data_IF_465882306645
#
_entry.id   IF_465882306645
#
_cell.length_a   1.000
_cell.length_b   1.000
_cell.length_c   1.000
_cell.angle_alpha   90.00
_cell.angle_beta   90.00
_cell.angle_gamma   90.00
#
_symmetry.space_group_name_H-M   'P 1'
#
loop_
_entity.id
_entity.type
_entity.pdbx_description
1 polymer ?
#
# COMPACT_ATOMS: atom_id res chain seq x y z
N UNK A 1 -20.19 -15.93 -10.50
CA UNK A 1 -20.34 -14.58 -10.42
C UNK A 1 -19.12 -14.00 -10.23
N UNK A 2 -18.79 -12.97 -11.42
CA UNK A 2 -17.08 -12.15 -11.39
C UNK A 2 -17.29 -10.77 -10.90
N UNK A 3 -16.26 -10.62 -9.55
CA UNK A 3 -16.43 -9.92 -8.29
C UNK A 3 -16.49 -8.60 -9.26
N UNK A 4 -17.32 -7.81 -9.27
CA UNK A 4 -17.35 -6.43 -9.43
C UNK A 4 -16.21 -5.68 -8.72
N UNK A 5 -15.63 -4.98 -9.83
CA UNK A 5 -13.87 -3.57 -9.27
C UNK A 5 -13.86 -3.96 -8.09
N UNK A 6 -12.43 -4.61 -7.93
CA UNK A 6 -11.96 -4.89 -6.54
C UNK A 6 -11.74 -3.39 -6.31
N UNK A 7 -11.66 -1.82 -6.25
CA UNK A 7 -11.72 -0.93 -5.73
C UNK A 7 -12.92 -0.32 -5.33
N UNK A 8 -14.15 -0.98 -5.63
CA UNK A 8 -15.61 -0.68 -5.38
C UNK A 8 -15.54 -1.68 -3.97
N UNK A 9 -15.58 -3.01 -3.83
CA UNK A 9 -15.40 -3.76 -3.09
C UNK A 9 -14.56 -3.28 -1.93
N UNK A 10 -13.81 -2.85 -1.77
CA UNK A 10 -12.48 -2.03 -0.81
C UNK A 10 -13.16 -0.64 -0.31
N UNK A 11 -14.24 0.02 -1.23
CA UNK A 11 -14.93 1.40 -0.74
C UNK A 11 -16.27 0.69 0.00
N UNK A 12 -16.57 0.17 -0.51
CA UNK A 12 -18.27 -0.65 0.11
C UNK A 12 -18.07 -1.34 1.68
N UNK A 13 -16.99 -1.51 1.52
CA UNK A 13 -16.32 -2.59 2.68
C UNK A 13 -15.88 -1.29 3.45
N UNK A 14 -15.13 -0.80 3.33
CA UNK A 14 -14.46 0.54 4.61
C UNK A 14 -15.75 1.29 4.51
N UNK A 15 -16.88 1.74 3.61
CA UNK A 15 -18.00 2.88 4.23
C UNK A 15 -18.41 2.14 5.25
N UNK A 16 -18.54 0.15 5.09
CA UNK A 16 -19.79 -0.56 5.65
C UNK A 16 -19.10 -0.38 7.48
N UNK A 17 -17.93 -0.84 7.17
CA UNK A 17 -16.49 -1.30 8.48
C UNK A 17 -17.19 0.29 9.42
N UNK A 18 -16.51 1.32 8.55
CA UNK A 18 -16.67 2.98 9.66
C UNK A 18 -17.89 3.15 10.09
N UNK A 19 -18.78 2.79 9.02
CA UNK A 19 -19.75 3.29 9.62
C UNK A 19 -20.28 5.02 9.14
N UNK A 20 -19.47 4.94 7.76
CA UNK A 20 -19.66 6.14 7.04
C UNK A 20 -20.58 6.04 6.41
N UNK A 21 -21.63 6.92 7.10
CA UNK A 21 -22.85 8.10 5.75
C UNK A 21 -21.92 7.76 4.13
N UNK A 22 -21.88 7.90 3.63
CA UNK A 22 -21.68 8.58 2.21
C UNK A 22 -22.25 9.44 2.50
N UNK A 23 -21.36 10.64 2.35
CA UNK A 23 -21.73 12.47 2.55
C UNK A 23 -22.60 12.00 0.59
N UNK A 24 -23.60 13.11 0.72
CA UNK A 24 -23.92 13.06 -0.80
C UNK A 24 -23.04 13.63 -1.38
N UNK A 25 -22.26 13.21 -2.33
CA UNK A 25 -21.25 13.19 -3.26
C UNK A 25 -22.38 14.50 -4.37
N UNK A 26 -22.17 15.36 -4.21
CA UNK A 26 -22.62 16.17 -6.18
C UNK A 26 -22.33 15.80 -6.79
N UNK A 27 -23.29 15.78 -7.47
CA UNK A 27 -23.50 14.55 -8.94
C UNK A 27 -22.05 14.82 -9.72
N UNK A 28 -21.25 14.55 -9.50
CA UNK A 28 -19.98 14.35 -10.62
C UNK A 28 -20.48 13.02 -11.14
N UNK A 29 -21.14 12.99 -11.74
CA UNK A 29 -21.08 10.81 -12.41
C UNK A 29 -19.91 10.54 -12.21
N UNK A 30 -19.20 10.13 -11.24
CA UNK A 30 -17.88 8.82 -11.58
C UNK A 30 -18.30 8.21 -12.80
N UNK A 31 -17.91 7.90 -13.81
CA UNK A 31 -18.30 6.58 -14.79
C UNK A 31 -17.17 5.87 -14.30
N UNK A 32 -17.63 4.47 -14.16
CA UNK A 32 -16.97 3.53 -13.46
C UNK A 32 -16.83 3.20 -15.07
N UNK A 33 -15.54 2.84 -15.25
CA UNK A 33 -15.44 1.95 -16.23
C UNK A 33 -15.49 0.97 -16.53
N UNK A 34 -16.25 0.80 -17.77
CA UNK A 34 -16.77 -0.39 -18.38
C UNK A 34 -16.25 -1.91 -18.21
N UNK A 35 -14.79 -1.78 -18.00
CA UNK A 35 -13.35 -2.60 -18.07
C UNK A 35 -13.21 -3.05 -16.88
N UNK A 36 -12.78 -4.26 -16.31
CA UNK A 36 -12.60 -4.47 -14.70
C UNK A 36 -11.14 -4.42 -13.95
N UNK A 37 -10.60 -4.23 -15.48
CA UNK A 37 -8.70 -3.99 -15.35
C UNK A 37 -8.87 -2.42 -16.44
N UNK A 38 -7.77 -1.27 -15.45
CA UNK A 38 -7.77 0.21 -16.06
C UNK A 38 -6.61 -0.68 -16.71
N UNK A 39 -6.77 -0.96 -18.46
CA UNK A 39 -5.18 -0.74 -19.21
C UNK A 39 -4.63 0.63 -19.19
N UNK A 40 -4.02 0.59 -18.23
CA UNK A 40 -3.55 2.09 -18.79
C UNK A 40 -2.24 1.80 -19.86
N UNK A 41 -2.66 2.28 -21.38
CA UNK A 41 -2.02 2.68 -22.09
C UNK A 41 -0.75 3.54 -21.71
N UNK A 42 -0.15 3.47 -20.06
CA UNK A 42 0.81 4.17 -20.05
C UNK A 42 2.38 2.91 -20.64
N UNK A 43 2.99 3.44 -21.90
CA UNK A 43 4.24 2.60 -22.03
C UNK A 43 4.93 3.00 -20.35
N UNK A 44 4.73 2.34 -19.70
CA UNK A 44 5.49 1.87 -18.56
C UNK A 44 7.00 2.06 -18.68
N UNK A 45 7.97 3.26 -18.50
CA UNK A 45 8.79 3.11 -18.45
C UNK A 45 9.85 2.58 -17.49
N UNK A 46 10.47 1.69 -17.33
CA UNK A 46 11.78 1.51 -16.34
C UNK A 46 12.79 3.01 -16.33
N UNK A 47 12.80 3.76 -15.22
CA UNK A 47 13.57 5.14 -14.60
C UNK A 47 14.97 4.71 -14.82
N UNK A 48 15.99 5.22 -15.31
CA UNK A 48 17.25 5.25 -15.51
C UNK A 48 17.90 5.63 -13.93
N UNK A 49 19.12 5.19 -13.57
CA UNK A 49 19.52 5.88 -12.06
C UNK A 49 19.65 7.11 -11.82
N UNK A 50 19.93 7.78 -12.91
CA UNK A 50 19.42 9.41 -12.95
C UNK A 50 18.70 10.24 -13.03
N UNK A 51 17.53 9.24 -13.31
CA UNK A 51 16.00 10.21 -13.51
C UNK A 51 15.62 9.75 -12.04
N UNK A 52 15.95 8.26 -11.07
CA UNK A 52 15.59 7.98 -9.76
C UNK A 52 16.48 8.84 -8.94
N UNK A 53 17.97 9.51 -9.08
CA UNK A 53 18.14 10.46 -8.42
C UNK A 53 17.95 11.96 -7.97
N UNK A 54 17.12 12.24 -9.28
CA UNK A 54 16.27 13.22 -9.51
C UNK A 54 15.08 13.16 -8.79
N UNK A 55 14.55 12.17 -8.80
CA UNK A 55 13.22 12.15 -8.33
C UNK A 55 13.06 12.00 -7.02
N UNK A 56 13.76 12.83 -6.01
CA UNK A 56 13.69 12.71 -4.40
C UNK A 56 12.61 13.44 -3.87
N UNK A 57 11.11 13.00 -4.31
CA UNK A 57 10.01 13.60 -3.34
C UNK A 57 10.52 14.06 -2.25
N UNK A 58 10.22 14.84 -1.44
CA UNK A 58 10.34 15.55 -0.07
C UNK A 58 9.58 14.23 0.87
N UNK A 59 9.96 13.55 1.48
CA UNK A 59 9.41 12.79 2.58
C UNK A 59 8.74 13.51 3.23
N UNK A 60 7.52 13.30 3.20
CA UNK A 60 6.65 13.86 3.80
C UNK A 60 6.26 14.05 5.36
N UNK A 61 6.25 14.86 6.14
CA UNK A 61 6.66 15.15 7.51
C UNK A 61 5.65 14.23 8.33
N UNK A 62 6.72 13.20 8.67
CA UNK A 62 5.83 12.29 10.04
C UNK A 62 5.66 12.66 10.88
N UNK A 63 4.63 12.93 11.45
CA UNK A 63 4.50 13.40 12.60
C UNK A 63 4.83 12.61 13.72
N UNK A 64 6.09 12.88 14.46
CA UNK A 64 6.27 12.05 15.97
C UNK A 64 5.50 11.89 16.44
N UNK A 65 4.21 12.07 16.59
CA UNK A 65 3.40 11.37 17.37
C UNK A 65 2.46 10.66 17.17
N UNK A 66 2.85 8.68 17.22
CA UNK A 66 2.20 8.34 16.39
C UNK A 66 0.70 7.81 17.52
N UNK A 67 0.57 8.67 18.24
CA UNK A 67 -0.87 8.61 19.29
C UNK A 67 -2.10 9.55 18.92
N UNK A 68 -1.22 10.92 18.02
CA UNK A 68 -2.05 11.62 17.35
C UNK A 68 -2.25 11.60 15.97
N UNK A 69 -1.49 10.67 15.29
CA UNK A 69 -1.23 10.83 13.66
C UNK A 69 -3.06 9.80 13.71
N UNK A 70 -3.15 10.46 12.41
CA UNK A 70 -5.16 10.17 12.10
C UNK A 70 -4.82 8.68 11.59
N UNK A 71 -3.86 8.84 10.65
CA UNK A 71 -3.35 7.72 9.76
C UNK A 71 -3.17 6.17 10.74
N UNK A 72 -2.55 6.78 11.33
CA UNK A 72 -2.49 5.36 12.77
C UNK A 72 -3.54 5.22 13.13
N UNK A 73 -4.04 5.98 13.83
CA UNK A 73 -5.20 5.84 14.27
C UNK A 73 -6.75 5.53 13.39
N UNK A 74 -6.67 5.63 12.23
CA UNK A 74 -7.41 4.71 11.36
C UNK A 74 -7.05 3.53 11.09
N UNK A 75 -5.96 2.86 10.68
CA UNK A 75 -5.27 2.04 10.31
C UNK A 75 -5.71 0.77 11.55
N UNK A 76 -5.32 1.75 12.85
CA UNK A 76 -5.92 0.44 13.63
C UNK A 76 -7.36 -0.06 14.41
N UNK A 77 -8.13 1.51 13.48
CA UNK A 77 -9.62 0.89 13.82
C UNK A 77 -10.08 0.51 12.55
N UNK A 78 -9.56 0.15 11.70
CA UNK A 78 -9.64 -0.96 10.45
C UNK A 78 -9.36 -2.06 10.65
N UNK A 79 -7.78 -2.46 10.93
CA UNK A 79 -7.59 -3.73 11.56
C UNK A 79 -8.73 -4.37 12.74
N UNK A 80 -9.08 -3.99 13.95
CA UNK A 80 -9.72 -4.06 14.93
C UNK A 80 -11.01 -4.60 14.62
N UNK A 81 -12.04 -3.85 13.79
CA UNK A 81 -13.13 -3.74 12.75
C UNK A 81 -12.72 -4.98 12.07
N UNK A 82 -12.00 -5.19 11.21
CA UNK A 82 -11.69 -6.56 10.19
C UNK A 82 -11.57 -7.45 10.99
N UNK A 83 -11.24 -7.75 12.52
CA UNK A 83 -10.80 -8.86 13.57
C UNK A 83 -11.81 -9.06 13.88
N UNK A 84 -12.94 -8.11 14.01
CA UNK A 84 -14.23 -8.48 15.00
C UNK A 84 -14.67 -9.17 13.88
N UNK A 85 -15.26 -9.10 12.64
CA UNK A 85 -16.06 -9.12 11.50
C UNK A 85 -15.24 -10.16 11.00
N UNK A 86 -13.72 -11.16 11.95
CA UNK A 86 -13.59 -12.70 11.55
C UNK A 86 -12.66 -12.38 9.90
N UNK A 87 -12.43 -11.15 9.58
CA UNK A 87 -12.17 -11.06 8.32
C UNK A 87 -10.24 -11.21 8.08
N UNK A 88 -9.96 -12.14 7.44
CA UNK A 88 -8.22 -12.52 7.38
C UNK A 88 -7.61 -11.47 6.60
N UNK A 89 -6.39 -10.68 7.25
CA UNK A 89 -5.97 -9.79 7.13
C UNK A 89 -4.61 -9.70 6.83
N UNK A 90 -3.78 -9.59 5.75
CA UNK A 90 -2.82 -9.48 5.32
C UNK A 90 -1.97 -8.03 5.03
N UNK A 91 -1.25 -7.83 6.10
CA UNK A 91 -0.21 -6.57 6.05
C UNK A 91 1.00 -6.93 5.59
N UNK A 92 1.56 -5.51 4.60
CA UNK A 92 2.39 -5.89 3.70
C UNK A 92 2.69 -4.13 3.73
N UNK A 93 4.21 -4.32 3.57
CA UNK A 93 4.72 -2.18 3.15
C UNK A 93 5.29 -2.94 2.05
N UNK A 94 4.73 -1.20 1.27
CA UNK A 94 5.00 -0.84 -0.53
C UNK A 94 6.91 -0.65 -0.69
N UNK A 95 7.08 -1.59 -2.04
CA UNK A 95 8.58 -1.40 -2.11
C UNK A 95 9.00 -0.11 -2.26
N UNK A 96 10.21 0.43 -1.66
CA UNK A 96 10.19 1.72 -1.57
C UNK A 96 12.03 1.88 -2.54
N UNK A 97 12.65 2.73 -3.20
CA UNK A 97 13.54 2.74 -3.88
C UNK A 97 14.58 3.18 -2.99
N UNK A 98 15.89 3.07 -2.79
CA UNK A 98 17.14 3.47 -1.66
C UNK A 98 17.40 4.90 -1.67
N UNK A 99 17.63 5.41 -2.81
CA UNK A 99 17.13 6.81 -2.94
C UNK A 99 15.86 7.72 -2.10
N UNK A 100 14.74 6.93 -1.87
CA UNK A 100 13.71 7.48 -0.78
C UNK A 100 13.89 7.34 0.56
N UNK A 101 13.96 6.00 0.85
CA UNK A 101 14.60 5.71 1.86
C UNK A 101 15.99 6.49 2.14
N UNK A 102 16.64 6.94 2.07
CA UNK A 102 17.89 7.50 2.11
C UNK A 102 17.43 9.27 2.48
N UNK A 103 16.19 9.35 1.98
CA UNK A 103 15.70 10.66 2.71
C UNK A 103 14.92 10.63 3.73
N UNK A 104 14.69 9.54 4.08
CA UNK A 104 14.43 9.92 5.76
C UNK A 104 15.11 10.15 6.74
N UNK A 105 14.89 10.75 7.70
CA UNK A 105 15.59 11.20 8.96
C UNK A 105 15.81 9.88 9.28
N UNK A 106 16.65 9.27 10.96
CA UNK A 106 16.88 8.29 11.79
C UNK A 106 15.64 8.02 12.82
N UNK A 107 15.38 9.39 12.88
CA UNK A 107 13.87 9.58 13.33
C UNK A 107 12.68 8.59 12.64
N UNK A 108 12.74 9.45 11.56
CA UNK A 108 11.53 8.45 10.84
C UNK A 108 11.66 7.07 10.57
N UNK A 109 12.69 6.53 9.83
CA UNK A 109 12.90 5.47 10.34
C UNK A 109 12.66 4.59 11.55
N UNK A 110 13.47 5.07 12.49
CA UNK A 110 12.70 4.40 13.85
C UNK A 110 11.00 4.38 14.23
N UNK A 111 10.48 5.79 13.85
CA UNK A 111 9.32 5.85 14.06
C UNK A 111 8.58 4.76 13.17
N UNK A 112 8.90 4.20 11.67
CA UNK A 112 7.91 3.39 10.94
C UNK A 112 8.54 1.80 11.49
N UNK A 113 9.63 1.47 11.85
CA UNK A 113 10.25 0.52 12.20
C UNK A 113 8.83 0.15 13.67
N UNK A 114 9.21 0.76 14.78
CA UNK A 114 8.22 0.76 15.93
C UNK A 114 6.71 0.84 15.53
N UNK A 115 5.80 1.46 14.49
CA UNK A 115 4.99 1.28 14.09
C UNK A 115 4.83 0.14 13.58
N UNK A 116 5.72 -0.60 12.87
CA UNK A 116 5.64 -2.07 12.26
C UNK A 116 5.13 -2.97 13.61
N UNK A 117 6.25 -3.11 14.60
CA UNK A 117 6.42 -3.30 15.42
C UNK A 117 5.37 -3.41 16.27
N UNK A 118 4.42 -2.24 16.76
CA UNK A 118 3.16 -1.66 17.60
C UNK A 118 1.72 -2.93 16.86
N UNK A 119 1.68 -3.08 16.06
CA UNK A 119 0.89 -3.02 14.94
C UNK A 119 0.78 -4.64 15.04
N UNK A 120 2.41 -5.15 14.77
CA UNK A 120 2.55 -6.64 14.65
C UNK A 120 2.02 -7.02 16.29
N UNK A 121 2.35 -6.50 17.05
CA UNK A 121 2.46 -6.72 18.73
C UNK A 121 1.02 -6.70 19.50
N UNK A 122 0.37 -5.75 18.61
CA UNK A 122 -0.86 -5.79 19.22
C UNK A 122 -2.46 -6.49 18.58
N UNK A 123 -2.10 -7.25 16.88
CA UNK A 123 -2.67 -7.25 16.46
C UNK A 123 -2.65 -8.79 16.09
N UNK A 124 -0.95 -9.66 16.68
CA UNK A 124 -0.87 -11.12 16.11
C UNK A 124 -0.71 -11.03 15.05
N UNK A 125 -0.54 -10.01 14.22
CA UNK A 125 -0.37 -10.10 12.53
C UNK A 125 1.01 -9.99 12.05
N UNK A 126 1.45 -10.96 11.43
CA UNK A 126 2.53 -11.04 10.38
C UNK A 126 2.29 -9.62 9.67
N UNK A 127 4.08 -9.17 9.58
CA UNK A 127 3.59 -7.87 8.34
C UNK A 127 5.04 -8.77 7.93
N UNK A 128 4.65 -8.59 6.52
CA UNK A 128 5.52 -8.92 5.21
C UNK A 128 5.92 -7.56 4.51
N UNK A 129 7.22 -7.78 4.66
CA UNK A 129 8.13 -6.20 4.39
C UNK A 129 8.83 -6.49 2.95
N UNK A 130 8.41 -5.48 2.16
CA UNK A 130 8.84 -5.59 1.17
C UNK A 130 9.52 -4.34 0.57
N UNK A 131 9.70 -3.12 1.60
CA UNK A 131 10.18 -1.90 1.55
C UNK A 131 11.69 -1.82 1.05
N UNK A 132 12.39 -2.85 1.03
CA UNK A 132 14.08 -3.02 0.79
C UNK A 132 14.66 -4.16 -0.07
N UNK A 133 12.88 -4.82 -0.46
CA UNK A 133 13.63 -6.21 -1.21
C UNK A 133 13.78 -6.02 -2.45
N UNK A 134 13.67 -5.30 -2.99
CA UNK A 134 13.83 -4.64 -4.47
C UNK A 134 14.84 -3.58 -5.08
N UNK A 135 15.54 -3.21 -4.14
CA UNK A 135 16.68 -2.17 -4.32
C UNK A 135 17.58 -2.07 -5.78
N UNK A 136 18.60 -3.86 -5.53
CA UNK A 136 19.13 -3.89 -6.32
C UNK A 136 18.90 -4.40 -7.62
N UNK A 137 17.87 -4.24 -7.85
CA UNK A 137 16.49 -4.46 -9.11
C UNK A 137 16.44 -3.28 -10.40
N UNK A 138 16.75 -3.20 -11.57
CA UNK A 138 16.16 -2.38 -12.24
C UNK A 138 14.90 -2.39 -12.78
N UNK A 139 13.80 -1.97 -12.16
CA UNK A 139 12.58 -2.04 -12.20
C UNK A 139 11.72 -1.19 -11.93
N UNK A 140 12.50 0.08 -11.12
CA UNK A 140 11.43 1.15 -10.73
C UNK A 140 11.18 2.35 -12.05
N UNK A 141 9.95 2.85 -11.58
CA UNK A 141 9.19 3.41 -12.62
C UNK A 141 9.68 5.09 -11.59
N UNK A 142 9.64 5.23 -10.74
CA UNK A 142 10.15 6.52 -9.84
C UNK A 142 10.74 5.69 -8.22
N UNK A 143 11.11 6.56 -7.71
CA UNK A 143 11.64 6.47 -6.42
C UNK A 143 10.93 5.43 -5.48
N UNK A 144 9.33 5.84 -5.22
CA UNK A 144 8.14 5.08 -4.79
C UNK A 144 7.51 3.79 -5.72
N UNK A 145 7.55 3.91 -6.67
CA UNK A 145 6.86 2.57 -8.07
C UNK A 145 7.63 1.93 -8.45
N UNK A 146 7.61 0.62 -8.35
CA UNK A 146 7.85 -0.03 -9.40
C UNK A 146 6.88 0.02 -10.95
N UNK A 147 7.56 -0.21 -11.84
CA UNK A 147 7.20 0.17 -13.02
C UNK A 147 6.41 -1.20 -13.55
N UNK A 148 5.33 -0.90 -14.05
CA UNK A 148 4.08 -1.76 -14.98
C UNK A 148 4.55 -2.32 -16.02
N UNK A 149 5.99 -2.26 -16.41
CA UNK A 149 6.53 -2.85 -18.13
C UNK A 149 5.85 -4.18 -17.42
N UNK A 150 6.07 -5.23 -18.76
CA UNK A 150 5.05 -6.05 -19.11
C UNK A 150 6.33 -7.12 -18.09
N UNK A 151 7.44 -6.49 -18.40
CA UNK A 151 8.59 -7.68 -17.85
C UNK A 151 9.31 -7.75 -16.51
N UNK A 152 8.02 -6.59 -15.81
CA UNK A 152 8.69 -6.29 -14.55
C UNK A 152 7.69 -7.05 -13.41
N UNK A 153 7.55 -8.67 -13.46
CA UNK A 153 6.22 -9.36 -12.45
C UNK A 153 6.91 -9.64 -11.05
N UNK A 154 8.15 -9.66 -10.76
CA UNK A 154 8.17 -9.79 -9.69
C UNK A 154 7.75 -9.52 -8.35
N UNK A 155 6.87 -8.57 -8.18
CA UNK A 155 6.60 -8.11 -7.21
C UNK A 155 5.44 -8.50 -7.25
N UNK A 156 4.53 -8.85 -8.53
CA UNK A 156 3.30 -9.42 -8.32
C UNK A 156 3.60 -11.06 -8.18
N UNK A 157 4.41 -11.35 -8.18
CA UNK A 157 4.99 -12.81 -8.09
C UNK A 157 4.93 -13.14 -6.71
N UNK A 158 5.23 -12.56 -5.98
CA UNK A 158 5.99 -12.47 -4.08
C UNK A 158 4.51 -12.03 -3.66
N UNK A 159 3.67 -11.07 -4.19
CA UNK A 159 2.18 -11.02 -3.65
C UNK A 159 1.14 -12.03 -4.08
N UNK A 160 1.51 -12.38 -4.72
CA UNK A 160 0.62 -13.99 -4.92
C UNK A 160 0.73 -14.94 -4.21
N UNK A 161 2.29 -15.03 -3.95
CA UNK A 161 2.65 -15.98 -3.14
C UNK A 161 2.46 -15.97 -1.54
N UNK A 162 2.75 -14.63 -1.12
CA UNK A 162 2.05 -14.13 -0.18
C UNK A 162 0.30 -14.61 0.35
N UNK A 163 -0.16 -14.26 -0.93
CA UNK A 163 -1.78 -14.34 -0.75
C UNK A 163 -2.04 -15.86 -0.38
N UNK A 164 -1.54 -16.78 -0.87
CA UNK A 164 -1.32 -18.50 -1.21
C UNK A 164 -0.72 -19.23 -0.01
N UNK A 165 0.16 -18.43 0.91
CA UNK A 165 0.59 -18.77 2.04
C UNK A 165 -0.50 -18.74 2.96
N UNK A 166 -1.29 -17.48 2.90
CA UNK A 166 -1.84 -17.24 3.78
C UNK A 166 -3.86 -17.50 3.96
N UNK A 167 -3.66 -18.15 2.45
CA UNK A 167 -5.24 -18.56 1.89
C UNK A 167 -5.21 -20.25 2.26
N UNK A 168 -3.99 -20.97 2.43
CA UNK A 168 -3.94 -22.40 2.74
C UNK A 168 -4.24 -22.74 4.02
N UNK A 169 -4.16 -21.50 5.23
CA UNK A 169 -4.20 -21.86 6.20
C UNK A 169 -5.25 -21.57 7.01
#
# INVERSE_FOLDING_TARGET
IVPQNPQLITRDIMNKILKIEPEKQSSETFSIPKTPFYQYNVKSTIASNEMLKHDIFHALTWDNDNTKNQNICAINKIISKLQDEEIKIILFTTPLHDYYLESFSISQKNNFIDLKNNLSKKFGLKIYEFEEKYNELNIWRDTQHISHHQNVTIFNEDIAEMIMENIEK
#
